data_IF_087479096665
#
_entry.id   IF_087479096665
#
_cell.length_a   1.000
_cell.length_b   1.000
_cell.length_c   1.000
_cell.angle_alpha   90.00
_cell.angle_beta   90.00
_cell.angle_gamma   90.00
#
_symmetry.space_group_name_H-M   'P 1'
#
loop_
_entity.id
_entity.type
_entity.pdbx_description
1 polymer ?
#
# COMPACT_ATOMS: atom_id res chain seq x y z
N UNK A 1 -75.83 -23.19 42.78
CA UNK A 1 -74.62 -22.97 43.35
C UNK A 1 -73.10 -23.48 43.21
N UNK A 2 -72.57 -22.36 42.59
CA UNK A 2 -71.08 -22.35 42.77
C UNK A 2 -70.06 -21.41 41.59
N UNK A 3 -69.86 -20.34 42.49
CA UNK A 3 -68.77 -19.54 41.78
C UNK A 3 -67.18 -20.11 41.11
N UNK A 4 -67.47 -19.91 39.57
CA UNK A 4 -66.34 -20.13 38.64
C UNK A 4 -65.81 -18.90 38.49
N UNK A 5 -64.97 -18.39 39.48
CA UNK A 5 -63.80 -17.81 39.55
C UNK A 5 -63.01 -17.70 38.34
N UNK A 6 -63.32 -16.53 37.21
CA UNK A 6 -62.67 -16.10 36.19
C UNK A 6 -60.89 -15.89 36.81
N UNK A 7 -59.76 -16.73 36.01
CA UNK A 7 -58.73 -16.38 36.29
C UNK A 7 -58.25 -16.00 34.60
N UNK A 8 -58.29 -14.39 34.64
CA UNK A 8 -57.37 -14.42 33.13
C UNK A 8 -55.78 -14.72 33.63
N UNK A 9 -55.76 -15.21 32.55
CA UNK A 9 -54.11 -15.72 32.64
C UNK A 9 -53.52 -14.56 31.40
N UNK A 10 -52.92 -13.73 32.01
CA UNK A 10 -51.95 -12.57 30.81
C UNK A 10 -50.41 -13.24 30.36
N UNK A 11 -50.91 -13.80 29.02
CA UNK A 11 -49.85 -13.60 28.37
C UNK A 11 -49.10 -12.95 28.14
N UNK A 12 -47.57 -12.48 28.89
CA UNK A 12 -46.78 -11.28 28.48
C UNK A 12 -46.02 -12.46 27.19
N UNK A 13 -46.26 -11.67 25.81
CA UNK A 13 -45.08 -12.23 25.31
C UNK A 13 -43.54 -11.19 25.33
N UNK A 14 -42.92 -12.04 26.29
CA UNK A 14 -41.57 -11.34 26.01
C UNK A 14 -40.91 -11.66 24.38
N UNK A 15 -41.19 -10.12 23.47
CA UNK A 15 -40.40 -10.17 22.35
C UNK A 15 -39.31 -10.17 22.27
N UNK A 16 -38.02 -10.79 22.67
CA UNK A 16 -36.78 -10.80 23.43
C UNK A 16 -35.92 -10.11 21.49
N UNK A 17 -36.05 -8.63 21.60
CA UNK A 17 -35.12 -8.06 20.72
C UNK A 17 -33.75 -8.26 20.82
N UNK A 18 -33.17 -9.65 19.78
CA UNK A 18 -32.01 -10.00 19.85
C UNK A 18 -31.29 -8.68 19.06
N UNK A 19 -30.50 -7.78 19.85
CA UNK A 19 -29.80 -7.14 19.31
C UNK A 19 -28.37 -7.70 19.19
N UNK A 20 -28.31 -8.30 17.62
CA UNK A 20 -27.40 -9.16 17.05
C UNK A 20 -26.06 -7.32 17.00
N UNK A 21 -25.52 -7.14 18.06
CA UNK A 21 -24.01 -6.35 17.70
C UNK A 21 -23.40 -7.51 16.59
N UNK A 22 -23.86 -6.95 15.49
CA UNK A 22 -22.41 -7.23 14.32
C UNK A 22 -21.30 -6.28 15.02
N UNK A 23 -20.40 -7.02 15.39
CA UNK A 23 -18.94 -6.92 15.42
C UNK A 23 -18.20 -7.38 14.48
N UNK A 24 -18.73 -6.37 13.91
CA UNK A 24 -17.81 -6.08 12.61
C UNK A 24 -16.76 -6.32 12.38
N UNK A 25 -15.79 -7.22 12.66
CA UNK A 25 -14.53 -7.30 12.57
C UNK A 25 -13.75 -6.67 11.78
N UNK A 26 -12.57 -5.20 12.02
CA UNK A 26 -12.18 -4.72 10.62
C UNK A 26 -11.51 -5.19 10.26
N UNK A 27 -11.37 -6.33 9.19
CA UNK A 27 -10.65 -6.47 8.48
C UNK A 27 -9.30 -5.72 8.55
N UNK A 28 -8.46 -6.01 9.15
CA UNK A 28 -7.27 -5.27 8.81
C UNK A 28 -6.35 -5.52 7.56
N UNK A 29 -6.73 -4.75 6.58
CA UNK A 29 -6.30 -5.10 5.26
C UNK A 29 -4.65 -4.83 5.25
N UNK A 30 -3.86 -6.00 4.91
CA UNK A 30 -2.64 -5.70 4.77
C UNK A 30 -2.36 -5.50 3.51
N UNK A 31 -0.83 -4.85 2.98
CA UNK A 31 -0.58 -4.67 1.71
C UNK A 31 0.25 -5.63 1.38
N UNK A 32 0.33 -6.05 -0.08
CA UNK A 32 1.48 -6.56 -0.15
C UNK A 32 2.63 -6.17 -0.85
N UNK A 33 4.26 -6.33 0.02
CA UNK A 33 5.13 -5.64 -0.83
C UNK A 33 6.40 -6.77 -1.37
N UNK A 34 6.63 -6.58 -2.63
CA UNK A 34 7.30 -7.42 -3.20
C UNK A 34 8.90 -6.61 -3.01
N UNK A 35 9.56 -7.84 -3.05
CA UNK A 35 11.24 -7.61 -3.05
C UNK A 35 11.59 -8.14 -4.15
N UNK A 36 10.98 -8.55 -5.21
CA UNK A 36 11.77 -8.82 -6.73
C UNK A 36 10.69 -8.36 -7.60
N UNK A 37 11.38 -7.75 -8.36
CA UNK A 37 11.33 -6.36 -9.03
C UNK A 37 10.74 -7.41 -9.98
N UNK A 38 10.92 -8.62 -10.98
CA UNK A 38 10.58 -10.00 -11.65
C UNK A 38 8.96 -10.14 -11.50
N UNK A 39 8.85 -10.34 -10.50
CA UNK A 39 8.01 -10.91 -9.67
C UNK A 39 6.75 -9.68 -9.83
N UNK A 40 6.88 -8.48 -8.97
CA UNK A 40 6.32 -7.43 -9.35
C UNK A 40 5.89 -6.87 -10.85
N UNK A 41 7.09 -6.94 -11.32
CA UNK A 41 6.52 -6.65 -13.55
C UNK A 41 5.84 -7.56 -13.83
N UNK A 42 5.55 -8.86 -14.12
CA UNK A 42 4.61 -9.76 -14.13
C UNK A 42 2.94 -8.95 -13.86
N UNK A 43 3.13 -9.20 -12.66
CA UNK A 43 1.93 -8.66 -11.78
C UNK A 43 1.55 -7.41 -12.32
N UNK A 44 2.53 -6.35 -12.68
CA UNK A 44 2.32 -5.10 -13.48
C UNK A 44 2.03 -5.15 -14.81
N UNK A 45 2.09 -5.45 -15.44
CA UNK A 45 1.75 -6.45 -16.32
C UNK A 45 0.42 -6.99 -16.76
N UNK A 46 0.01 -8.01 -15.98
CA UNK A 46 -1.32 -8.64 -15.52
C UNK A 46 -2.50 -7.42 -15.10
N UNK A 47 -2.41 -6.83 -14.63
CA UNK A 47 -3.18 -5.94 -13.68
C UNK A 47 -3.00 -4.14 -14.16
N UNK A 48 -2.12 -3.81 -15.44
CA UNK A 48 -2.10 -2.58 -15.46
C UNK A 48 -1.94 -2.05 -14.97
N UNK A 49 -1.46 -1.67 -13.75
CA UNK A 49 -0.44 -1.35 -12.68
C UNK A 49 0.51 -0.76 -12.87
N UNK A 50 1.05 0.62 -12.62
CA UNK A 50 2.62 0.74 -12.44
C UNK A 50 3.30 0.18 -11.08
N UNK A 51 4.26 0.28 -11.41
CA UNK A 51 5.32 -0.66 -9.95
C UNK A 51 5.41 1.09 -9.33
N UNK A 52 5.11 0.71 -7.88
CA UNK A 52 5.50 1.57 -7.09
C UNK A 52 6.56 1.27 -5.91
N UNK A 53 7.68 1.93 -6.51
CA UNK A 53 9.03 1.00 -5.90
C UNK A 53 9.92 2.01 -4.86
N UNK A 54 9.66 1.52 -3.54
CA UNK A 54 10.26 2.11 -2.05
C UNK A 54 11.35 2.06 -1.85
N UNK A 55 12.45 2.75 -2.24
CA UNK A 55 13.89 2.97 -2.15
C UNK A 55 13.85 3.47 -0.49
N UNK A 56 14.52 2.27 0.63
CA UNK A 56 14.77 2.47 2.02
C UNK A 56 15.75 1.79 2.38
N UNK A 57 16.01 1.96 3.97
CA UNK A 57 17.08 1.51 4.87
C UNK A 57 16.30 0.45 5.95
N UNK A 58 16.16 -0.05 5.78
CA UNK A 58 14.73 -1.00 6.88
C UNK A 58 15.14 -0.40 8.08
N UNK A 59 16.70 -0.84 8.59
CA UNK A 59 16.80 -0.93 9.72
C UNK A 59 18.32 -0.06 10.58
N UNK A 60 18.02 1.11 9.46
CA UNK A 60 18.97 2.65 9.62
C UNK A 60 17.95 3.84 9.51
N UNK A 61 16.89 3.98 8.51
CA UNK A 61 16.96 5.14 7.60
C UNK A 61 15.30 5.53 8.66
N UNK A 62 15.86 6.61 9.98
CA UNK A 62 14.39 7.07 10.36
C UNK A 62 13.87 7.99 9.72
N UNK A 63 13.85 8.19 8.58
CA UNK A 63 12.46 8.98 7.73
C UNK A 63 11.97 7.87 6.65
N UNK A 64 12.48 6.65 6.60
CA UNK A 64 11.56 6.22 5.94
C UNK A 64 10.70 5.46 6.91
N UNK A 65 11.30 4.97 8.25
CA UNK A 65 10.33 4.51 9.48
C UNK A 65 9.28 5.65 9.50
N UNK A 66 9.16 7.02 9.58
CA UNK A 66 8.30 8.15 9.52
C UNK A 66 7.44 8.29 8.38
N UNK A 67 7.98 7.68 7.06
CA UNK A 67 7.30 7.84 5.80
C UNK A 67 5.97 6.30 5.92
N UNK A 68 6.84 5.28 6.49
CA UNK A 68 5.36 4.14 6.60
C UNK A 68 4.56 4.73 7.71
N UNK A 69 4.89 5.25 9.09
CA UNK A 69 3.74 5.26 9.68
C UNK A 69 2.93 6.40 9.29
N UNK A 70 3.22 7.64 8.87
CA UNK A 70 2.92 8.83 8.16
C UNK A 70 1.47 8.59 7.08
N UNK A 71 2.14 7.65 6.47
CA UNK A 71 1.66 7.75 4.69
C UNK A 71 1.25 6.53 4.98
N UNK A 72 2.19 5.20 4.86
CA UNK A 72 1.88 3.81 4.03
C UNK A 72 0.85 2.80 5.35
N UNK A 73 1.19 3.07 6.47
CA UNK A 73 -0.07 2.68 7.47
C UNK A 73 -1.32 3.11 7.36
N UNK A 74 -2.09 4.20 6.61
CA UNK A 74 -2.75 5.02 6.82
C UNK A 74 -3.82 4.34 6.07
N UNK A 75 -5.50 4.18 6.38
CA UNK A 75 -6.38 3.25 5.55
C UNK A 75 -6.66 3.81 4.40
N UNK A 76 -6.53 5.15 3.83
CA UNK A 76 -6.57 5.75 2.37
C UNK A 76 -4.99 5.69 1.56
N UNK A 77 -4.22 5.04 2.43
CA UNK A 77 -3.03 4.85 1.33
C UNK A 77 -3.43 3.30 1.19
N UNK A 78 -3.28 2.61 2.03
CA UNK A 78 -3.84 0.57 1.90
C UNK A 78 -4.65 0.83 1.16
N UNK A 79 -5.74 1.48 0.60
CA UNK A 79 -6.79 1.46 -0.19
C UNK A 79 -6.59 2.21 -1.49
N UNK A 80 -5.49 2.98 -1.52
CA UNK A 80 -5.08 3.43 -2.80
C UNK A 80 -3.88 2.78 -3.42
N UNK A 81 -2.75 2.61 -2.82
CA UNK A 81 -2.13 1.67 -3.30
C UNK A 81 -2.80 0.36 -3.88
N UNK A 82 -3.79 -0.23 -3.32
CA UNK A 82 -4.52 -1.56 -3.78
C UNK A 82 -5.21 -1.79 -5.17
N UNK A 83 -5.61 -0.46 -5.39
CA UNK A 83 -6.39 0.31 -6.32
C UNK A 83 -5.24 0.13 -7.35
N UNK A 84 -4.40 0.81 -7.68
CA UNK A 84 -3.38 1.81 -8.31
C UNK A 84 -2.09 1.37 -8.63
N UNK A 85 -1.45 0.52 -8.07
CA UNK A 85 0.10 0.79 -7.74
C UNK A 85 0.50 -1.32 -7.69
N UNK A 86 1.41 -1.82 -8.17
CA UNK A 86 2.38 -2.97 -7.51
C UNK A 86 3.54 -2.21 -6.76
N UNK A 87 3.60 -2.99 -5.23
CA UNK A 87 4.46 -2.37 -4.29
C UNK A 87 6.02 -3.27 -4.35
N UNK A 88 6.32 -2.27 -4.69
CA UNK A 88 7.92 -2.91 -4.08
C UNK A 88 8.63 -2.47 -3.22
N UNK A 89 9.18 -2.96 -1.83
CA UNK A 89 10.28 -2.62 -1.29
C UNK A 89 11.69 -2.80 -1.93
N UNK A 90 12.57 -2.38 -1.66
CA UNK A 90 13.99 -2.02 -2.72
C UNK A 90 14.73 -1.64 -1.57
N UNK A 91 14.87 -2.72 -0.12
CA UNK A 91 16.02 -2.30 0.89
C UNK A 91 17.64 -2.24 0.79
N UNK A 92 18.09 -1.24 1.43
CA UNK A 92 19.34 -1.10 1.57
C UNK A 92 20.03 -1.35 3.33
N UNK A 93 19.57 -2.42 3.32
CA UNK A 93 20.09 -2.54 5.07
C UNK A 93 21.89 -2.37 5.46
N UNK A 94 21.86 -1.90 6.80
CA UNK A 94 23.30 -2.06 6.93
C UNK A 94 23.59 -3.10 8.13
N UNK A 95 22.46 -4.02 9.48
CA UNK A 95 23.14 -4.88 10.17
C UNK A 95 22.47 -6.55 9.79
N UNK A 96 21.47 -6.19 8.62
CA UNK A 96 21.39 -6.95 8.29
C UNK A 96 21.44 -7.74 6.86
N UNK A 97 21.56 -9.17 6.61
CA UNK A 97 22.13 -9.50 5.08
C UNK A 97 21.07 -9.39 3.97
N UNK A 98 21.02 -9.40 2.91
CA UNK A 98 20.00 -9.78 1.33
C UNK A 98 20.73 -10.70 0.89
N UNK A 99 19.93 -11.51 -0.08
CA UNK A 99 20.55 -12.34 -0.99
C UNK A 99 21.45 -11.69 -2.01
N UNK A 100 22.47 -12.31 -2.52
CA UNK A 100 23.50 -11.86 -3.79
C UNK A 100 22.92 -11.30 -4.75
N UNK A 101 21.32 -12.05 -5.04
CA UNK A 101 20.68 -11.36 -6.27
C UNK A 101 19.77 -10.21 -5.67
N UNK A 102 19.00 -9.75 -4.89
CA UNK A 102 18.28 -8.99 -4.30
C UNK A 102 19.49 -7.76 -4.14
N UNK A 103 20.34 -7.78 -3.59
CA UNK A 103 21.52 -6.50 -3.40
C UNK A 103 21.79 -6.33 -4.81
N UNK A 104 22.17 -7.23 -5.54
CA UNK A 104 22.46 -6.65 -7.23
C UNK A 104 21.36 -5.82 -7.88
N UNK A 105 20.20 -6.27 -7.71
CA UNK A 105 19.01 -6.13 -8.23
C UNK A 105 18.71 -4.91 -7.72
N UNK A 106 18.81 -4.86 -6.13
CA UNK A 106 18.51 -2.93 -5.57
C UNK A 106 19.59 -1.95 -6.10
N UNK A 107 20.84 -2.75 -5.94
CA UNK A 107 21.87 -1.71 -6.52
C UNK A 107 21.86 -1.13 -8.03
N UNK A 108 21.44 -2.18 -8.76
CA UNK A 108 21.09 -1.75 -10.39
C UNK A 108 20.13 -0.43 -10.36
N UNK A 109 18.40 -1.27 -9.97
CA UNK A 109 17.80 -0.01 -9.67
C UNK A 109 18.04 1.33 -9.29
N UNK A 110 19.13 1.79 -8.11
CA UNK A 110 19.24 2.55 -7.77
C UNK A 110 20.26 2.76 -8.24
N UNK A 111 21.42 2.67 -9.05
CA UNK A 111 22.21 3.40 -10.00
C UNK A 111 20.92 4.10 -11.40
N UNK A 112 20.07 2.75 -12.00
CA UNK A 112 18.84 3.68 -12.99
C UNK A 112 18.63 4.78 -12.53
N UNK A 113 17.44 4.86 -11.38
CA UNK A 113 17.11 5.77 -10.92
C UNK A 113 17.63 6.80 -10.06
N UNK A 114 19.34 6.78 -10.32
CA UNK A 114 19.98 7.62 -9.81
C UNK A 114 19.70 8.46 -8.66
N UNK A 115 19.09 7.06 -7.75
CA UNK A 115 18.23 7.37 -6.19
C UNK A 115 19.91 8.02 -4.94
N UNK A 116 19.76 9.00 -4.61
CA UNK A 116 20.54 9.45 -3.73
C UNK A 116 20.49 9.84 -2.18
N UNK A 117 19.18 8.85 -2.01
CA UNK A 117 18.93 9.45 -0.78
C UNK A 117 17.48 8.51 -0.72
N UNK A 118 17.29 8.39 1.15
CA UNK A 118 16.00 7.78 1.21
C UNK A 118 15.54 8.56 2.71
N UNK A 119 13.95 8.38 2.43
CA UNK A 119 12.95 7.31 1.42
C UNK A 119 13.17 8.03 0.12
N UNK A 120 13.22 7.08 -0.43
CA UNK A 120 12.99 7.97 -2.41
C UNK A 120 11.49 6.81 -2.96
N UNK A 121 10.48 7.29 -3.53
CA UNK A 121 9.76 6.13 -4.35
C UNK A 121 9.63 6.44 -5.85
N UNK A 122 9.94 5.65 -6.84
CA UNK A 122 9.93 5.79 -7.60
C UNK A 122 8.14 5.03 -8.58
N UNK A 123 7.67 5.78 -9.25
CA UNK A 123 6.73 5.36 -9.84
C UNK A 123 6.84 4.56 -11.64
N UNK A 124 6.64 3.67 -11.95
CA UNK A 124 7.15 3.33 -13.53
C UNK A 124 6.47 2.24 -14.15
N UNK A 125 6.57 1.73 -15.13
CA UNK A 125 5.85 0.46 -15.70
C UNK A 125 7.50 0.06 -15.92
N UNK A 126 7.38 -1.18 -15.98
CA UNK A 126 8.56 -2.42 -16.62
C UNK A 126 8.35 -3.01 -17.75
N UNK A 127 8.95 -2.80 -19.16
CA UNK A 127 7.96 -3.29 -20.23
C UNK A 127 9.18 -4.29 -20.68
N UNK A 128 8.82 -4.88 -21.48
CA UNK A 128 9.33 -5.95 -22.17
C UNK A 128 10.14 -5.31 -23.34
N UNK A 129 11.11 -5.45 -23.61
CA UNK A 129 11.38 -4.77 -25.56
C UNK A 129 10.66 -6.16 -26.19
N UNK A 130 10.93 -5.43 -27.65
CA UNK A 130 10.65 -6.41 -28.89
C UNK A 130 11.63 -7.53 -29.17
N UNK A 131 12.55 -7.25 -29.06
CA UNK A 131 13.92 -8.32 -28.43
C UNK A 131 13.79 -9.40 -28.03
N UNK A 132 13.21 -8.90 -26.88
CA UNK A 132 13.07 -10.39 -25.62
C UNK A 132 13.73 -10.27 -24.07
N UNK A 133 15.06 -9.42 -24.65
CA UNK A 133 16.67 -9.48 -24.21
C UNK A 133 16.57 -8.28 -23.20
N UNK A 134 15.85 -7.39 -22.82
CA UNK A 134 16.08 -6.09 -22.51
C UNK A 134 14.82 -5.48 -21.64
N UNK A 135 14.78 -4.75 -20.53
CA UNK A 135 13.79 -4.16 -19.80
C UNK A 135 13.52 -2.71 -20.67
N UNK A 136 12.60 -1.67 -20.59
CA UNK A 136 12.71 -0.04 -21.17
C UNK A 136 11.78 -0.04 -19.78
N UNK A 137 11.83 1.05 -19.29
CA UNK A 137 11.86 1.71 -18.01
C UNK A 137 11.01 2.82 -18.64
N UNK A 138 9.40 2.93 -17.97
CA UNK A 138 8.42 3.92 -18.55
C UNK A 138 8.61 4.66 -17.14
N UNK A 139 9.00 5.61 -16.96
CA UNK A 139 9.26 6.41 -15.42
C UNK A 139 7.83 7.58 -15.62
N UNK A 140 7.13 7.44 -14.87
CA UNK A 140 6.51 8.53 -14.39
C UNK A 140 6.29 9.33 -13.57
N UNK A 141 7.53 9.20 -12.37
CA UNK A 141 7.90 10.19 -11.82
C UNK A 141 8.11 9.98 -10.21
N UNK A 142 8.88 10.40 -9.47
CA UNK A 142 9.00 10.53 -7.79
C UNK A 142 8.55 10.62 -7.04
N UNK A 143 8.66 10.33 -6.17
CA UNK A 143 7.85 10.72 -4.42
C UNK A 143 9.51 10.55 -3.47
N UNK A 144 8.92 11.86 -2.21
CA UNK A 144 9.76 11.33 -1.32
C UNK A 144 8.99 11.64 -0.15
N UNK A 145 9.51 11.90 0.94
CA UNK A 145 9.00 12.30 2.11
C UNK A 145 8.22 13.78 2.34
N UNK A 146 6.65 13.73 2.37
CA UNK A 146 5.72 15.05 1.97
C UNK A 146 6.29 15.83 2.39
N UNK A 147 7.16 16.69 2.04
CA UNK A 147 7.55 18.27 3.08
C UNK A 147 6.82 19.32 3.51
N UNK A 148 6.69 20.17 4.13
CA UNK A 148 5.58 21.36 4.06
C UNK A 148 4.29 21.56 4.00
N UNK A 149 3.91 20.29 4.07
CA UNK A 149 2.28 19.85 4.90
C UNK A 149 2.48 20.08 6.55
N UNK A 150 1.07 20.49 7.25
CA UNK A 150 0.88 20.40 8.23
C UNK A 150 0.63 19.01 8.95
N UNK A 151 0.96 18.48 10.29
CA UNK A 151 1.13 17.92 10.77
C UNK A 151 0.05 16.73 10.92
N UNK A 152 -0.05 15.77 10.10
CA UNK A 152 -1.07 14.60 10.63
C UNK A 152 -1.87 14.57 9.07
N UNK A 153 -1.26 15.52 8.20
CA UNK A 153 -1.64 15.48 6.52
C UNK A 153 -0.86 15.41 5.78
N UNK A 154 0.45 14.54 5.99
CA UNK A 154 1.37 13.91 4.85
C UNK A 154 1.13 13.11 4.17
N UNK A 155 0.06 12.28 4.40
CA UNK A 155 -0.72 11.32 4.10
C UNK A 155 -1.25 11.73 2.53
N UNK A 156 -2.14 12.73 2.98
CA UNK A 156 -3.32 13.78 2.33
C UNK A 156 -2.14 14.30 0.85
N UNK A 157 -1.35 14.92 0.95
CA UNK A 157 -0.27 15.67 0.53
C UNK A 157 0.55 14.60 -0.66
N UNK A 158 0.20 13.41 0.04
CA UNK A 158 1.57 11.87 -0.51
C UNK A 158 0.73 11.46 -1.79
N UNK A 159 -0.60 11.41 -1.66
CA UNK A 159 -1.26 10.88 -2.56
C UNK A 159 -2.27 12.16 -3.18
N UNK A 160 -2.47 12.62 -2.94
CA UNK A 160 -2.07 13.99 -3.73
C UNK A 160 -1.30 14.13 -5.19
N UNK A 161 -0.01 14.09 -4.84
CA UNK A 161 1.39 13.65 -5.32
C UNK A 161 1.59 12.75 -6.02
N UNK A 162 0.79 11.78 -5.95
CA UNK A 162 1.26 10.49 -6.42
C UNK A 162 0.49 10.05 -7.64
N UNK A 163 -1.32 10.65 -7.39
CA UNK A 163 -2.19 11.03 -8.07
C UNK A 163 -1.82 12.07 -9.15
N UNK A 164 -1.25 12.97 -8.92
CA UNK A 164 -0.59 13.63 -10.53
C UNK A 164 0.62 13.15 -10.98
N UNK A 165 0.95 11.98 -10.54
CA UNK A 165 1.95 11.00 -11.23
C UNK A 165 1.18 10.19 -12.34
N UNK A 166 0.55 9.63 -11.42
CA UNK A 166 -0.27 8.46 -11.98
C UNK A 166 -0.95 9.02 -13.74
N UNK A 167 -0.99 10.74 -13.83
CA UNK A 167 -1.86 11.26 -14.56
C UNK A 167 -0.97 11.63 -15.72
N UNK A 168 0.39 11.15 -15.40
CA UNK A 168 1.39 11.66 -16.43
C UNK A 168 1.43 10.60 -18.00
N UNK A 169 0.47 9.17 -17.15
CA UNK A 169 0.14 8.39 -18.61
C UNK A 169 -0.89 8.66 -19.57
N UNK A 170 -1.60 9.54 -18.94
CA UNK A 170 -2.51 9.32 -19.78
C UNK A 170 -2.60 10.67 -20.51
N UNK A 171 -1.38 11.40 -20.59
CA UNK A 171 -1.34 12.45 -21.64
C UNK A 171 -0.01 11.92 -22.39
N UNK A 172 0.62 11.17 -22.82
CA UNK A 172 1.18 10.62 -23.81
C UNK A 172 0.37 9.95 -24.76
#
# INVERSE_FOLDING_TARGET
>A
MSNIKNIIFLLILLTGVNSQAQDTLKKIETLTWYTDITKASEISKETNKPIFAFFTGSDWCGWCRKLQNDVFSKPEFIKWAKENVVLVELDFPKNKKLSPELTQQNASLQQTFQVRGYPTIFIFFLNKKADGTNFEIENLGSLGYPQGTELGKEEVKFLKDANLILQNRVKK
#
